data_IF_357816178232
#
_entry.id   IF_357816178232
#
_cell.length_a   1.000
_cell.length_b   1.000
_cell.length_c   1.000
_cell.angle_alpha   90.00
_cell.angle_beta   90.00
_cell.angle_gamma   90.00
#
_symmetry.space_group_name_H-M   'P 1'
#
loop_
_entity.id
_entity.type
_entity.pdbx_description
1 polymer ?
#
# COMPACT_ATOMS: atom_id res chain seq x y z
N UNK A 1 -23.05 2.02 -8.89
CA UNK A 1 -21.80 2.03 -8.19
C UNK A 1 -20.22 2.95 -8.67
N UNK A 2 -20.79 4.30 -8.29
CA UNK A 2 -19.75 5.22 -8.26
C UNK A 2 -18.27 4.71 -7.96
N UNK A 3 -17.66 5.20 -8.52
CA UNK A 3 -15.79 4.84 -7.62
C UNK A 3 -15.85 6.02 -7.33
N UNK A 4 -16.00 6.48 -6.01
CA UNK A 4 -15.31 7.63 -5.23
C UNK A 4 -13.82 7.48 -4.75
N UNK A 5 -13.15 8.25 -5.47
CA UNK A 5 -11.61 8.09 -5.24
C UNK A 5 -11.56 8.12 -3.80
N UNK A 6 -11.93 8.59 -3.06
CA UNK A 6 -11.47 9.05 -1.89
C UNK A 6 -11.96 7.43 -0.73
N UNK A 7 -12.32 6.39 -1.46
CA UNK A 7 -12.09 5.56 -0.86
C UNK A 7 -11.26 4.59 -1.03
N UNK A 8 -10.52 4.58 -2.21
CA UNK A 8 -9.68 3.56 -1.76
C UNK A 8 -8.11 4.39 -1.74
N UNK A 9 -8.20 5.85 -1.32
CA UNK A 9 -7.16 6.28 -0.68
C UNK A 9 -6.60 5.51 0.86
N UNK A 10 -7.70 4.76 1.46
CA UNK A 10 -7.17 3.92 2.84
C UNK A 10 -6.89 2.57 2.52
N UNK A 11 -7.07 2.25 1.07
CA UNK A 11 -6.73 0.62 0.58
C UNK A 11 -5.35 1.46 0.13
N UNK A 12 -4.86 1.93 -0.37
CA UNK A 12 -3.52 2.57 -1.23
C UNK A 12 -2.63 2.47 0.33
N UNK A 13 -3.50 3.14 1.42
CA UNK A 13 -2.67 3.31 2.54
C UNK A 13 -2.45 1.71 3.42
N UNK A 14 -3.45 0.89 3.33
CA UNK A 14 -3.23 -0.48 3.75
C UNK A 14 -2.25 -1.27 3.20
N UNK A 15 -2.13 -1.35 1.66
CA UNK A 15 -0.92 -1.95 0.93
C UNK A 15 0.57 -0.94 1.54
N UNK A 16 0.14 0.41 1.68
CA UNK A 16 1.61 0.66 2.23
C UNK A 16 1.84 0.38 3.44
N UNK A 17 1.03 0.49 4.64
CA UNK A 17 1.33 0.06 6.03
C UNK A 17 1.58 -1.67 6.37
N UNK A 18 1.13 -2.31 5.48
CA UNK A 18 1.20 -3.64 5.64
C UNK A 18 2.67 -4.16 5.03
N UNK A 19 3.18 -3.40 3.60
CA UNK A 19 4.60 -3.57 2.97
C UNK A 19 5.34 -2.90 4.02
N UNK A 20 5.59 -1.81 4.78
CA UNK A 20 6.47 -1.40 5.65
C UNK A 20 6.59 -2.51 6.92
N UNK A 21 5.42 -2.99 7.34
CA UNK A 21 5.43 -4.21 8.54
C UNK A 21 6.37 -5.45 7.94
N UNK A 22 5.80 -6.16 7.00
CA UNK A 22 6.24 -7.10 6.64
C UNK A 22 7.55 -7.30 6.09
N UNK A 23 8.39 -5.76 5.67
CA UNK A 23 9.89 -5.77 5.44
C UNK A 23 10.22 -5.56 6.93
N UNK A 24 9.70 -4.65 7.77
CA UNK A 24 10.44 -4.73 8.75
C UNK A 24 10.54 -5.86 9.81
N UNK A 25 9.45 -6.80 9.96
CA UNK A 25 9.59 -8.02 10.50
C UNK A 25 10.35 -8.95 9.84
N UNK A 26 10.65 -8.90 8.58
CA UNK A 26 11.29 -9.82 8.25
C UNK A 26 12.83 -9.24 7.82
N UNK A 27 13.02 -8.28 8.65
CA UNK A 27 14.45 -7.51 8.74
C UNK A 27 15.24 -7.61 7.07
N UNK A 28 14.44 -7.44 6.30
CA UNK A 28 15.10 -7.49 4.99
C UNK A 28 13.64 -7.11 3.39
N UNK A 29 13.89 -6.33 2.51
CA UNK A 29 13.25 -6.36 1.59
C UNK A 29 13.08 -4.94 1.35
N UNK A 30 12.64 -4.83 0.65
CA UNK A 30 12.42 -3.12 -0.59
C UNK A 30 10.59 -2.45 -0.42
N UNK A 31 10.38 -1.99 0.36
CA UNK A 31 9.14 -1.65 0.51
C UNK A 31 8.24 -0.35 -0.39
N UNK A 32 9.73 -0.17 -1.57
CA UNK A 32 9.63 1.19 -2.08
C UNK A 32 8.59 0.98 -3.37
N UNK A 33 8.60 -0.43 -3.73
CA UNK A 33 8.02 -0.49 -5.53
C UNK A 33 6.58 -0.67 -4.25
N UNK A 34 6.08 -1.62 -3.82
CA UNK A 34 5.03 -1.70 -3.37
C UNK A 34 4.24 -0.59 -2.81
N UNK A 35 4.87 0.46 -1.94
CA UNK A 35 4.55 1.63 -1.48
C UNK A 35 3.86 2.85 -2.82
N UNK A 36 4.95 2.87 -3.92
CA UNK A 36 4.58 3.65 -4.62
C UNK A 36 3.73 3.34 -5.65
N UNK A 37 3.90 2.43 -5.90
CA UNK A 37 2.52 1.60 -6.97
C UNK A 37 1.14 1.69 -5.90
N UNK A 38 0.85 1.66 -4.83
CA UNK A 38 -0.74 1.31 -4.21
C UNK A 38 -1.76 1.95 -4.45
N UNK A 39 -1.74 3.22 -5.10
CA UNK A 39 -2.83 3.95 -5.74
C UNK A 39 -2.83 3.39 -7.53
N UNK A 40 -2.23 2.28 -7.70
CA UNK A 40 -2.16 1.94 -8.97
C UNK A 40 -2.87 0.96 -8.60
N UNK A 41 -2.77 0.30 -7.74
CA UNK A 41 -3.04 -1.24 -7.38
C UNK A 41 -4.75 -1.07 -6.58
N UNK A 42 -5.11 0.29 -6.60
CA UNK A 42 -6.59 0.38 -5.51
C UNK A 42 -7.59 1.23 -6.60
#
# INVERSE_FOLDING_TARGET
MSLDPQRLAPMANAIRALSMDAVQAANSGHPGMPMGMADVAT
#
